data_IF_541695663790
#
_entry.id   IF_541695663790
#
_cell.length_a   1.000
_cell.length_b   1.000
_cell.length_c   1.000
_cell.angle_alpha   90.00
_cell.angle_beta   90.00
_cell.angle_gamma   90.00
#
_symmetry.space_group_name_H-M   'P 1'
#
loop_
_entity.id
_entity.type
_entity.pdbx_description
1 polymer ?
#
# COMPACT_ATOMS: atom_id res chain seq x y z
N UNK A 1 -36.67 24.47 18.08
CA UNK A 1 -34.91 24.49 17.91
C UNK A 1 -35.41 22.72 17.87
N UNK A 2 -35.16 22.20 16.83
CA UNK A 2 -34.39 20.66 16.61
C UNK A 2 -32.75 21.08 16.42
N UNK A 3 -32.02 20.25 17.47
CA UNK A 3 -30.95 20.03 17.38
C UNK A 3 -30.45 18.99 16.43
N UNK A 4 -30.26 19.22 15.15
CA UNK A 4 -30.11 18.05 14.08
C UNK A 4 -28.66 17.28 14.51
N UNK A 5 -28.84 16.30 15.37
CA UNK A 5 -27.59 15.71 15.72
C UNK A 5 -26.83 15.63 14.14
N UNK A 6 -26.04 15.54 13.81
CA UNK A 6 -25.13 15.10 12.62
C UNK A 6 -24.95 13.74 13.00
N UNK A 7 -25.53 12.31 12.45
CA UNK A 7 -25.00 11.10 12.54
C UNK A 7 -23.87 10.87 11.41
N UNK A 8 -22.91 11.03 12.54
CA UNK A 8 -21.77 10.57 11.75
C UNK A 8 -21.94 8.88 11.60
N UNK A 9 -21.76 9.02 10.13
CA UNK A 9 -21.40 7.66 9.60
C UNK A 9 -20.76 6.61 11.14
N UNK A 10 -21.33 5.60 11.08
CA UNK A 10 -20.48 5.20 12.53
C UNK A 10 -19.88 3.96 11.42
N UNK A 11 -18.57 4.57 10.69
CA UNK A 11 -17.98 3.11 10.07
C UNK A 11 -16.81 2.78 10.89
N UNK A 12 -16.64 1.71 11.29
CA UNK A 12 -15.57 0.98 11.46
C UNK A 12 -14.67 1.07 10.63
N UNK A 13 -13.45 1.31 11.53
CA UNK A 13 -11.80 1.41 10.78
C UNK A 13 -11.68 -0.24 10.75
N UNK A 14 -11.65 -1.09 9.86
CA UNK A 14 -11.12 -2.35 9.38
C UNK A 14 -9.43 -2.38 9.37
N UNK A 15 -8.63 -1.54 8.11
CA UNK A 15 -7.20 -1.80 8.17
C UNK A 15 -7.40 -0.14 7.72
N UNK A 16 -5.72 0.02 8.20
CA UNK A 16 -4.93 1.43 7.62
C UNK A 16 -3.66 1.41 7.11
N UNK A 17 -3.30 2.29 6.10
CA UNK A 17 -2.05 1.86 5.97
C UNK A 17 -1.51 3.23 5.54
N UNK A 18 0.11 3.67 5.82
CA UNK A 18 0.49 4.68 5.74
C UNK A 18 1.53 5.23 4.26
N UNK A 19 1.06 5.69 3.56
CA UNK A 19 2.05 5.42 1.75
C UNK A 19 2.36 7.22 2.11
N UNK A 20 3.50 7.51 1.27
CA UNK A 20 4.46 8.43 1.06
C UNK A 20 5.24 8.58 -0.35
N UNK A 21 4.16 9.10 -0.78
CA UNK A 21 5.14 9.43 -2.46
C UNK A 21 6.34 10.09 -2.57
N UNK A 22 7.24 9.69 -3.08
CA UNK A 22 8.34 10.45 -3.31
C UNK A 22 8.65 11.59 -4.63
N UNK A 23 8.39 10.65 -5.71
CA UNK A 23 8.27 11.11 -7.01
C UNK A 23 7.45 10.11 -7.70
N UNK A 24 7.39 10.20 -8.94
CA UNK A 24 7.00 9.03 -10.49
C UNK A 24 7.97 8.00 -10.04
N UNK A 25 9.29 7.74 -9.18
CA UNK A 25 10.07 6.57 -9.40
C UNK A 25 9.43 5.57 -8.17
N UNK A 26 9.51 6.31 -7.29
CA UNK A 26 9.30 6.19 -5.91
C UNK A 26 7.72 5.95 -4.96
N UNK A 27 6.99 5.60 -4.50
CA UNK A 27 6.48 5.21 -3.41
C UNK A 27 6.23 4.03 -2.12
N UNK A 28 7.06 4.85 -0.67
CA UNK A 28 7.23 3.93 0.26
C UNK A 28 5.93 4.04 0.76
N UNK A 29 5.53 2.52 1.74
CA UNK A 29 4.52 2.05 2.36
C UNK A 29 4.64 1.61 3.51
N UNK A 30 5.28 2.86 4.77
CA UNK A 30 6.04 2.09 5.92
C UNK A 30 5.13 1.22 6.90
N UNK A 31 4.03 1.38 6.96
CA UNK A 31 3.09 0.77 7.73
C UNK A 31 1.68 0.35 7.05
N UNK A 32 0.81 -0.73 7.57
CA UNK A 32 -0.32 -1.45 6.87
C UNK A 32 -0.67 -2.35 8.90
N UNK A 33 -1.79 -1.89 8.93
CA UNK A 33 -1.92 -2.60 9.86
C UNK A 33 -3.98 -3.30 9.70
N UNK A 34 -4.34 -3.90 10.11
CA UNK A 34 -5.69 -5.10 9.99
C UNK A 34 -5.87 -5.08 11.66
N UNK A 35 -7.63 -4.56 12.13
CA UNK A 35 -7.64 -4.56 13.72
C UNK A 35 -7.84 -6.33 13.58
N UNK A 36 -7.91 -6.22 14.49
CA UNK A 36 -7.41 -8.10 14.89
C UNK A 36 -8.74 -8.71 14.51
N UNK A 37 -10.06 -8.05 15.11
CA UNK A 37 -11.41 -8.95 14.64
C UNK A 37 -11.36 -9.65 13.09
N UNK A 38 -10.85 -8.65 12.04
CA UNK A 38 -10.85 -8.96 10.74
C UNK A 38 -9.48 -9.35 10.14
N UNK A 39 -8.56 -9.88 10.69
CA UNK A 39 -7.23 -10.41 10.22
C UNK A 39 -7.99 -11.91 9.81
N UNK A 40 -6.55 -12.26 8.61
CA UNK A 40 -7.02 -13.60 7.74
C UNK A 40 -8.29 -13.16 6.19
N UNK A 41 -9.03 -12.24 6.81
CA UNK A 41 -9.84 -11.91 5.98
C UNK A 41 -9.69 -11.01 4.63
N UNK A 42 -8.44 -10.87 4.16
CA UNK A 42 -7.51 -10.62 3.37
C UNK A 42 -8.01 -8.95 3.15
N UNK A 43 -8.49 -8.36 4.51
CA UNK A 43 -8.73 -6.70 4.44
C UNK A 43 -6.86 -6.02 3.89
N UNK A 44 -6.00 -6.49 4.52
CA UNK A 44 -4.61 -6.31 3.82
C UNK A 44 -5.07 -5.90 2.84
N UNK A 45 -5.05 -7.08 2.06
CA UNK A 45 -4.53 -7.51 0.18
C UNK A 45 -4.85 -6.40 -0.46
N UNK A 46 -6.78 -6.12 0.34
CA UNK A 46 -7.63 -5.40 -0.71
C UNK A 46 -7.37 -4.14 -0.80
N UNK A 47 -6.79 -4.02 0.34
CA UNK A 47 -6.18 -1.94 0.65
C UNK A 47 -4.65 -2.09 0.38
N UNK A 48 -4.03 -3.49 -0.17
CA UNK A 48 -2.57 -2.71 -0.86
C UNK A 48 -2.96 -2.70 -2.15
N UNK A 49 -3.83 -3.30 -2.97
CA UNK A 49 -4.39 -3.68 -4.16
C UNK A 49 -5.07 -2.17 -4.58
N UNK A 50 -5.52 -1.72 -3.95
CA UNK A 50 -5.95 -0.04 -4.04
C UNK A 50 -5.26 0.72 -4.11
N UNK A 51 -4.52 0.79 -2.96
CA UNK A 51 -2.87 1.54 -2.99
C UNK A 51 -2.20 1.65 -4.29
N UNK A 52 -1.59 0.29 -4.68
CA UNK A 52 -0.91 0.18 -6.22
C UNK A 52 -1.89 0.84 -7.53
N UNK A 53 -3.30 0.26 -7.50
CA UNK A 53 -4.07 1.53 -8.49
C UNK A 53 -3.56 2.44 -8.32
N UNK A 54 -3.88 3.18 -7.12
CA UNK A 54 -3.79 4.89 -6.86
C UNK A 54 -2.03 4.84 -7.34
N UNK A 55 -1.30 4.55 -6.66
CA UNK A 55 -0.07 4.63 -7.28
C UNK A 55 0.36 4.21 -8.79
N UNK A 56 -0.13 3.43 -9.05
CA UNK A 56 -0.02 3.44 -11.00
C UNK A 56 -0.67 4.51 -11.35
N UNK A 57 -2.05 5.22 -11.26
CA UNK A 57 -2.43 5.94 -11.99
C UNK A 57 -1.92 7.19 -11.57
N UNK A 58 -1.01 7.80 -10.76
CA UNK A 58 -0.01 8.45 -9.90
C UNK A 58 1.17 8.24 -10.81
N UNK A 59 1.62 7.38 -11.58
CA UNK A 59 2.82 7.05 -12.31
C UNK A 59 3.78 6.61 -11.73
N UNK A 60 3.34 6.25 -10.52
CA UNK A 60 5.08 5.49 -9.92
C UNK A 60 5.30 4.40 -10.07
N UNK A 61 6.80 4.22 -10.22
CA UNK A 61 7.23 2.84 -10.82
C UNK A 61 7.34 1.58 -10.11
N UNK A 62 7.90 2.24 -8.65
CA UNK A 62 8.17 0.91 -7.23
C UNK A 62 7.59 1.71 -6.14
N UNK A 63 6.90 0.31 -5.44
CA UNK A 63 6.51 0.64 -4.40
C UNK A 63 7.55 -0.35 -3.17
N UNK A 64 8.11 0.42 -1.85
CA UNK A 64 8.76 -0.26 -0.94
C UNK A 64 8.61 -0.52 0.18
N UNK A 65 8.73 -1.38 0.69
CA UNK A 65 8.40 -1.34 2.12
C UNK A 65 9.55 -1.67 3.33
N UNK A 66 9.77 -1.66 4.15
CA UNK A 66 10.18 -2.02 5.69
C UNK A 66 9.69 -3.61 5.75
N UNK A 67 9.98 -4.83 5.86
CA UNK A 67 9.58 -5.75 6.36
C UNK A 67 10.46 -6.61 7.67
N UNK A 68 10.15 -6.55 8.73
CA UNK A 68 10.23 -7.31 9.66
C UNK A 68 10.75 -8.99 9.04
N UNK A 69 12.00 -9.33 9.52
CA UNK A 69 12.38 -11.02 8.95
C UNK A 69 11.34 -12.01 8.75
N UNK A 70 10.20 -11.91 10.11
CA UNK A 70 9.11 -12.99 10.08
C UNK A 70 8.51 -12.72 9.02
N UNK A 71 7.96 -11.41 8.50
CA UNK A 71 7.12 -11.32 7.64
C UNK A 71 7.50 -11.44 6.22
N UNK A 72 8.88 -11.23 5.65
CA UNK A 72 9.48 -11.11 4.65
C UNK A 72 8.69 -12.02 3.76
N UNK A 73 8.98 -13.35 3.90
CA UNK A 73 7.94 -14.25 3.39
C UNK A 73 6.68 -14.30 2.93
N UNK A 74 6.17 -13.71 3.70
CA UNK A 74 4.25 -13.24 3.83
C UNK A 74 4.53 -12.07 2.98
N UNK A 75 4.95 -11.10 2.61
CA UNK A 75 4.80 -9.86 1.76
C UNK A 75 5.27 -10.89 0.20
N UNK A 76 6.44 -11.59 0.39
CA UNK A 76 6.64 -11.98 -0.90
C UNK A 76 5.40 -12.86 -1.74
N UNK A 77 5.32 -13.75 -0.52
CA UNK A 77 3.77 -14.84 -1.19
C UNK A 77 2.87 -14.05 -1.68
N UNK A 78 2.53 -13.39 -0.50
CA UNK A 78 1.00 -13.24 -0.75
C UNK A 78 0.74 -11.58 -1.25
N UNK A 79 1.72 -10.87 -1.11
CA UNK A 79 1.41 -9.68 -1.69
C UNK A 79 2.80 -9.36 -3.30
N UNK A 80 3.66 -10.44 -3.23
CA UNK A 80 4.35 -10.07 -4.92
C UNK A 80 5.49 -9.28 -4.63
N UNK A 81 5.74 -8.82 -3.78
CA UNK A 81 7.26 -7.97 -3.28
C UNK A 81 8.37 -8.90 -3.32
N UNK A 82 9.38 -8.33 -3.77
CA UNK A 82 10.86 -9.00 -3.98
C UNK A 82 11.81 -8.70 -3.13
N UNK A 83 12.85 -9.06 -2.70
CA UNK A 83 14.12 -8.40 -2.45
C UNK A 83 14.85 -7.68 -3.35
N UNK A 84 15.37 -6.21 -2.73
CA UNK A 84 16.44 -5.34 -3.65
C UNK A 84 17.56 -5.93 -4.02
N UNK A 85 17.40 -6.80 -5.64
CA UNK A 85 18.48 -8.18 -5.27
C UNK A 85 19.93 -7.02 -5.83
N UNK A 86 20.19 -5.97 -6.74
CA UNK A 86 21.12 -5.16 -7.18
C UNK A 86 21.57 -4.25 -6.55
N UNK A 87 22.69 -4.18 -6.55
CA UNK A 87 23.63 -2.83 -5.83
C UNK A 87 22.82 -1.41 -6.55
N UNK A 88 22.33 -1.60 -8.08
CA UNK A 88 21.84 -0.25 -8.42
C UNK A 88 20.44 0.08 -7.74
N UNK A 89 19.97 -0.91 -7.66
CA UNK A 89 18.62 -0.45 -7.02
C UNK A 89 19.12 -0.41 -5.36
N UNK A 90 19.77 -0.47 -4.93
CA UNK A 90 20.22 -0.31 -3.47
C UNK A 90 20.55 1.32 -3.66
N UNK A 91 21.68 1.51 -4.49
CA UNK A 91 22.10 2.79 -4.31
C UNK A 91 20.83 3.74 -4.70
N UNK A 92 20.01 4.07 -5.63
CA UNK A 92 19.34 4.39 -6.06
C UNK A 92 17.89 4.80 -4.52
N UNK A 93 17.66 3.36 -4.12
CA UNK A 93 17.02 3.66 -2.71
C UNK A 93 17.43 4.55 -1.82
N UNK A 94 18.98 4.57 -1.78
CA UNK A 94 19.48 5.95 -1.00
C UNK A 94 19.63 7.16 -1.20
N UNK A 95 19.19 7.66 -1.90
CA UNK A 95 18.67 8.63 -2.79
C UNK A 95 17.25 9.55 -1.93
N UNK A 96 16.41 8.20 -1.78
CA UNK A 96 15.30 8.93 -0.38
C UNK A 96 15.44 8.41 0.79
N UNK A 97 14.87 9.74 1.72
CA UNK A 97 14.69 9.10 2.66
C UNK A 97 13.42 8.72 3.62
N UNK A 98 14.11 7.54 3.46
CA UNK A 98 12.89 6.04 3.83
C UNK A 98 13.28 5.98 4.64
N UNK A 99 11.78 5.49 5.15
CA UNK A 99 11.62 4.75 7.01
C UNK A 99 12.76 3.57 7.28
N UNK A 100 13.39 3.46 8.16
CA UNK A 100 14.05 2.92 8.87
C UNK A 100 14.31 2.90 9.73
N UNK A 101 14.22 1.46 10.41
CA UNK A 101 13.99 0.69 12.21
C UNK A 101 15.80 0.43 12.41
N UNK A 102 15.38 0.78 13.97
CA UNK A 102 16.78 0.41 14.17
C UNK A 102 16.92 -1.31 15.13
N UNK A 103 15.81 -1.93 14.41
CA UNK A 103 15.76 -3.55 14.21
C UNK A 103 16.19 -4.12 13.01
N UNK A 104 16.72 -5.45 12.91
CA UNK A 104 16.89 -5.38 11.26
C UNK A 104 15.77 -5.65 10.86
N UNK A 105 15.29 -4.87 10.27
CA UNK A 105 14.46 -4.42 8.98
C UNK A 105 14.66 -4.86 7.33
N UNK A 106 14.22 -5.96 6.13
CA UNK A 106 14.67 -6.37 5.16
C UNK A 106 13.69 -4.87 4.33
N UNK A 107 14.43 -4.41 3.35
CA UNK A 107 13.43 -3.52 2.63
C UNK A 107 13.34 -4.25 1.40
N UNK A 108 12.22 -4.45 0.91
CA UNK A 108 11.72 -5.29 0.07
C UNK A 108 10.83 -3.90 -1.35
N UNK A 109 10.64 -4.58 -2.09
CA UNK A 109 10.39 -3.74 -3.36
C UNK A 109 9.68 -4.34 -4.39
N UNK A 110 8.53 -3.47 -5.17
CA UNK A 110 7.48 -4.42 -6.24
C UNK A 110 7.42 -3.29 -7.13
N UNK A 111 7.65 -3.59 -8.31
CA UNK A 111 7.51 -3.06 -9.73
C UNK A 111 6.02 -2.52 -9.86
N UNK A 112 5.05 -1.49 -9.89
CA UNK A 112 4.28 -1.12 -9.88
C UNK A 112 4.04 -1.02 -11.81
N UNK A 113 5.10 -0.88 -12.43
CA UNK A 113 5.11 -0.79 -13.72
C UNK A 113 4.60 -2.12 -14.49
N UNK A 114 3.20 -2.08 -15.61
CA UNK A 114 3.53 -2.87 -16.10
C UNK A 114 2.54 -3.90 -15.44
N UNK A 115 1.53 -4.37 -15.02
CA UNK A 115 0.53 -5.70 -14.94
C UNK A 115 -0.61 -4.64 -15.84
N UNK A 116 -0.70 -5.18 -17.18
CA UNK A 116 -1.90 -5.42 -18.22
C UNK A 116 -3.34 -5.43 -17.13
N UNK A 117 -3.74 -4.66 -16.93
CA UNK A 117 -5.17 -4.40 -16.56
C UNK A 117 -5.97 -6.18 -16.80
N UNK A 118 -5.35 -7.15 -15.57
CA UNK A 118 -5.82 -8.27 -15.91
C UNK A 118 -7.26 -8.73 -14.61
N UNK A 119 -7.65 -7.33 -14.47
CA UNK A 119 -9.06 -7.10 -13.39
C UNK A 119 -9.35 -6.02 -13.39
N UNK A 120 -10.13 -5.47 -14.74
CA UNK A 120 -11.80 -4.61 -14.70
C UNK A 120 -12.82 -5.59 -15.08
N UNK A 121 -13.31 -6.36 -14.16
CA UNK A 121 -14.41 -6.97 -14.06
C UNK A 121 -15.56 -6.68 -13.21
N UNK A 122 -15.05 -5.31 -12.11
CA UNK A 122 -16.03 -5.06 -11.64
C UNK A 122 -16.14 -3.38 -11.98
N UNK A 123 -17.69 -3.09 -12.57
CA UNK A 123 -17.99 -1.96 -13.03
C UNK A 123 -17.13 -0.72 -12.46
N UNK A 124 -16.74 0.20 -12.71
CA UNK A 124 -16.07 2.34 -12.90
C UNK A 124 -17.96 2.20 -12.34
N UNK A 125 -18.04 2.60 -11.56
CA UNK A 125 -19.49 3.09 -11.20
C UNK A 125 -18.93 5.10 -11.55
N UNK A 126 -19.76 5.76 -12.08
CA UNK A 126 -19.72 6.86 -12.34
C UNK A 126 -19.31 7.52 -11.53
N UNK A 127 -19.02 8.76 -12.10
CA UNK A 127 -18.54 9.56 -10.98
C UNK A 127 -19.62 10.47 -9.55
N UNK A 128 -19.38 9.80 -8.61
CA UNK A 128 -20.46 10.58 -7.41
C UNK A 128 -20.64 11.98 -7.80
N UNK A 129 -21.76 12.64 -8.50
CA UNK A 129 -22.40 13.89 -8.38
C UNK A 129 -22.53 14.09 -6.94
N UNK A 130 -21.88 14.98 -6.28
CA UNK A 130 -22.37 15.87 -4.76
C UNK A 130 -23.39 16.59 -5.16
N UNK A 131 -24.26 16.99 -4.31
CA UNK A 131 -25.17 17.85 -4.27
C UNK A 131 -24.40 19.35 -4.12
#
# INVERSE_FOLDING_TARGET
MASRSAKFLSGIIVCAATVRVHDKNLAEMPYIATSEEYRGQRMAHNLVNHIETVLRRLQVEKLVIPAVEELVGMWIKNFGFSHVADEQSKQELTRYNTVTFCTSVVRLQKNLARIPDLNLGHSVQAPIEIP
#
